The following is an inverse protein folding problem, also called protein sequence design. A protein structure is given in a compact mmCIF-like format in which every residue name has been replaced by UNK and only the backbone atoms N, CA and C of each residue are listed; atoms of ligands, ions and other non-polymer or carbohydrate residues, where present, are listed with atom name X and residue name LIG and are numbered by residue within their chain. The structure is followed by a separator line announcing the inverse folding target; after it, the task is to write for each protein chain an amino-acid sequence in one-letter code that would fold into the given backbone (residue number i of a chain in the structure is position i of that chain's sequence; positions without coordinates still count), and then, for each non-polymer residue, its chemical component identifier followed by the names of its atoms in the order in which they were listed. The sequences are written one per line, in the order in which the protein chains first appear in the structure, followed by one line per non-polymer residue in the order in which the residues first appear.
data_IF_089139161871
#
_entry.id   IF_089139161871
#
_cell.length_a   1.000
_cell.length_b   1.000
_cell.length_c   1.000
_cell.angle_alpha   90.00
_cell.angle_beta   90.00
_cell.angle_gamma   90.00
#
_symmetry.space_group_name_H-M   'P 1'
#
loop_
_entity.id
_entity.type
_entity.pdbx_description
1 polymer ?
#
# COMPACT_ATOMS: atom_id res chain seq x y z
N UNK A 1 -17.48 -17.62 -6.85
CA UNK A 1 -17.93 -16.27 -7.62
C UNK A 1 -16.49 -15.21 -7.58
N UNK A 2 -16.36 -14.32 -8.29
CA UNK A 2 -15.48 -13.09 -8.00
C UNK A 2 -16.27 -12.35 -7.13
N UNK A 3 -15.35 -11.57 -6.12
CA UNK A 3 -15.51 -10.90 -5.24
C UNK A 3 -16.14 -9.56 -5.66
N UNK A 4 -17.14 -8.51 -5.60
CA UNK A 4 -17.85 -7.79 -6.68
C UNK A 4 -17.74 -6.49 -5.76
N UNK A 5 -17.30 -5.56 -6.23
CA UNK A 5 -16.48 -4.21 -5.43
C UNK A 5 -17.61 -2.73 -5.88
N UNK A 6 -17.86 -1.75 -4.90
CA UNK A 6 -18.13 -0.57 -5.52
C UNK A 6 -16.42 0.23 -5.37
N UNK A 7 -15.98 1.06 -5.78
CA UNK A 7 -15.23 1.51 -5.83
C UNK A 7 -15.26 3.17 -6.09
N UNK A 8 -14.74 3.85 -4.70
CA UNK A 8 -15.10 5.27 -4.31
C UNK A 8 -13.74 6.12 -4.96
N UNK A 9 -14.03 7.22 -5.42
CA UNK A 9 -13.08 8.17 -5.96
C UNK A 9 -13.12 8.01 -7.58
N UNK A 10 -12.30 9.15 -8.39
CA UNK A 10 -11.73 9.14 -9.26
C UNK A 10 -10.09 9.44 -9.66
N UNK A 11 -9.59 9.17 -8.22
CA UNK A 11 -8.00 9.51 -8.29
C UNK A 11 -7.32 8.62 -9.07
N UNK A 12 -5.73 8.77 -9.47
CA UNK A 12 -4.71 7.99 -10.16
C UNK A 12 -4.68 6.63 -9.90
N UNK A 13 -4.74 6.22 -8.21
CA UNK A 13 -4.59 4.81 -8.28
C UNK A 13 -6.03 4.26 -8.67
N UNK A 14 -7.17 4.35 -8.59
CA UNK A 14 -8.75 3.64 -9.04
C UNK A 14 -8.46 3.74 -10.56
N UNK A 15 -7.52 4.89 -11.22
CA UNK A 15 -7.33 4.62 -12.64
C UNK A 15 -6.29 3.38 -12.82
N UNK A 16 -5.79 3.41 -12.39
CA UNK A 16 -3.98 2.14 -12.56
C UNK A 16 -5.16 1.11 -12.29
N UNK A 17 -6.13 1.31 -10.89
CA UNK A 17 -6.78 -0.19 -10.90
C UNK A 17 -7.47 -0.82 -11.94
N UNK A 18 -8.98 0.32 -12.38
CA UNK A 18 -9.56 -0.33 -13.70
C UNK A 18 -8.86 -0.47 -14.43
N UNK A 19 -7.68 -0.22 -15.14
CA UNK A 19 -7.12 -0.40 -16.08
C UNK A 19 -6.50 -1.70 -16.31
N UNK A 20 -6.70 -2.23 -15.24
CA UNK A 20 -5.78 -3.59 -14.81
C UNK A 20 -6.81 -4.75 -14.31
N UNK A 21 -8.10 -4.26 -14.29
CA UNK A 21 -9.30 -4.65 -13.16
C UNK A 21 -9.71 -6.12 -14.09
N UNK A 22 -9.62 -5.59 -15.39
CA UNK A 22 -10.23 -6.88 -16.37
C UNK A 22 -8.86 -8.28 -16.59
N UNK A 23 -7.60 -8.24 -15.69
CA UNK A 23 -6.79 -8.70 -15.97
C UNK A 23 -7.01 -9.80 -14.45
N UNK A 24 -7.94 -9.53 -13.71
CA UNK A 24 -8.25 -10.15 -12.14
C UNK A 24 -9.55 -10.98 -12.48
N UNK A 25 -9.49 -11.62 -12.99
CA UNK A 25 -10.78 -12.59 -12.73
C UNK A 25 -11.46 -13.21 -11.00
N UNK A 26 -10.13 -12.49 -9.99
CA UNK A 26 -10.81 -12.89 -8.33
C UNK A 26 -11.94 -11.57 -8.47
N UNK A 27 -12.00 -10.66 -9.03
CA UNK A 27 -13.08 -9.28 -8.57
C UNK A 27 -13.60 -9.28 -9.99
N UNK A 28 -15.14 -8.23 -9.66
CA UNK A 28 -15.76 -7.40 -10.54
C UNK A 28 -16.34 -6.09 -9.99
N UNK A 29 -16.16 -5.33 -10.56
CA UNK A 29 -16.54 -3.80 -10.38
C UNK A 29 -18.05 -3.69 -10.79
N UNK A 30 -18.88 -3.54 -9.78
CA UNK A 30 -20.11 -2.90 -9.84
C UNK A 30 -20.43 -1.56 -9.89
N UNK A 31 -19.71 -1.13 -8.73
CA UNK A 31 -20.43 0.83 -8.96
C UNK A 31 -19.33 1.49 -9.03
N UNK A 32 -19.25 2.78 -9.24
CA UNK A 32 -18.13 4.11 -9.36
C UNK A 32 -19.19 5.07 -8.53
N UNK A 33 -18.44 5.26 -7.50
CA UNK A 33 -19.02 6.53 -6.39
C UNK A 33 -17.96 7.50 -6.45
N UNK A 34 -17.77 9.03 -6.75
CA UNK A 34 -17.67 9.87 -6.88
C UNK A 34 -17.89 11.16 -6.51
N UNK A 35 -17.21 12.27 -6.37
CA UNK A 35 -17.87 13.64 -6.44
C UNK A 35 -18.55 14.32 -7.88
N UNK A 36 -19.57 14.93 -7.24
CA UNK A 36 -20.45 15.22 -8.27
C UNK A 36 -19.28 15.81 -9.23
N UNK A 37 -18.74 16.80 -9.37
CA UNK A 37 -17.54 17.50 -10.13
C UNK A 37 -16.89 16.32 -10.76
N UNK A 38 -17.13 15.28 -10.76
CA UNK A 38 -16.14 13.92 -11.11
C UNK A 38 -17.05 13.33 -11.99
N UNK A 39 -18.15 13.07 -11.80
CA UNK A 39 -19.12 12.49 -12.65
C UNK A 39 -18.97 12.13 -13.85
N UNK A 40 -18.59 13.34 -15.11
CA UNK A 40 -18.28 12.72 -15.76
C UNK A 40 -17.03 11.98 -16.32
N UNK A 41 -16.09 12.41 -15.68
CA UNK A 41 -14.81 11.27 -15.30
C UNK A 41 -15.33 9.83 -15.10
N UNK A 42 -16.13 9.59 -14.19
CA UNK A 42 -16.54 8.04 -14.10
C UNK A 42 -17.48 7.85 -14.67
N UNK A 43 -18.59 8.48 -15.67
CA UNK A 43 -19.21 7.75 -16.54
C UNK A 43 -18.14 7.65 -18.10
N UNK A 44 -17.13 8.12 -17.93
CA UNK A 44 -16.44 7.46 -19.05
C UNK A 44 -15.73 6.38 -18.55
N UNK A 45 -15.17 6.15 -17.46
CA UNK A 45 -14.53 5.01 -16.77
C UNK A 45 -15.55 3.67 -16.99
N UNK A 46 -16.77 4.07 -16.85
CA UNK A 46 -17.70 2.99 -16.65
C UNK A 46 -18.29 2.59 -17.90
N UNK A 47 -18.28 3.16 -18.83
CA UNK A 47 -18.26 2.81 -20.66
C UNK A 47 -17.32 2.18 -20.71
N UNK A 48 -16.25 2.31 -20.54
CA UNK A 48 -14.97 2.01 -21.06
C UNK A 48 -14.27 0.57 -20.58
N UNK A 49 -14.91 0.50 -19.09
CA UNK A 49 -14.60 -0.56 -18.43
C UNK A 49 -15.99 -1.54 -18.01
N UNK A 50 -17.03 -1.10 -18.31
CA UNK A 50 -18.23 -2.17 -18.74
C UNK A 50 -18.91 -1.96 -17.05
N UNK A 51 -18.84 -0.85 -16.40
CA UNK A 51 -18.93 -1.01 -14.63
C UNK A 51 -20.09 -0.38 -15.08
N UNK A 52 -21.48 -1.11 -14.28
CA UNK A 52 -22.62 -1.27 -14.70
C UNK A 52 -23.48 0.37 -14.01
N UNK A 53 -22.88 0.63 -12.95
CA UNK A 53 -23.55 1.86 -11.95
C UNK A 53 -22.28 2.79 -11.63
N UNK A 54 -22.90 4.46 -11.97
CA UNK A 54 -22.24 5.70 -11.16
C UNK A 54 -22.76 6.33 -10.17
N UNK A 55 -22.61 6.92 -9.37
CA UNK A 55 -22.85 7.08 -8.18
C UNK A 55 -22.47 8.57 -8.13
N UNK A 56 -22.73 9.91 -7.18
CA UNK A 56 -22.28 10.44 -6.99
C UNK A 56 -22.52 11.04 -5.40
N UNK A 57 -23.47 10.12 -4.26
CA UNK A 57 -23.23 10.00 -3.54
C UNK A 57 -23.10 8.79 -2.79
N UNK A 58 -22.31 9.06 -1.86
CA UNK A 58 -21.90 7.63 -1.09
C UNK A 58 -22.95 6.66 -0.56
N UNK A 59 -24.29 7.10 -0.04
CA UNK A 59 -25.13 6.64 0.82
C UNK A 59 -26.36 5.76 -0.28
N UNK A 60 -26.21 6.68 -1.14
CA UNK A 60 -27.04 6.28 -2.57
C UNK A 60 -26.11 5.25 -3.25
N UNK A 61 -25.20 5.08 -3.34
CA UNK A 61 -23.95 3.97 -3.85
C UNK A 61 -24.37 2.71 -2.55
N UNK A 62 -24.46 2.79 -0.91
CA UNK A 62 -24.57 2.14 -0.13
C UNK A 62 -25.90 1.54 -0.19
N UNK A 63 -26.89 2.40 -0.44
CA UNK A 63 -28.72 1.68 -0.11
C UNK A 63 -28.58 1.03 -1.44
N UNK A 64 -27.97 1.16 -2.46
CA UNK A 64 -27.98 0.71 -3.97
C UNK A 64 -27.80 -1.05 -3.59
N UNK A 65 -26.61 -1.01 -3.66
CA UNK A 65 -26.06 -3.04 -3.10
C UNK A 65 -25.25 -2.95 -4.10
N UNK A 66 -25.60 -4.68 -4.44
CA UNK A 66 -25.11 -5.35 -5.47
C UNK A 66 -23.56 -5.46 -5.03
N UNK A 67 -22.63 -5.80 -4.48
CA UNK A 67 -21.11 -5.63 -3.96
C UNK A 67 -20.92 -6.25 -2.83
N UNK A 68 -20.17 -6.80 -2.51
CA UNK A 68 -19.26 -7.27 -0.95
C UNK A 68 -18.33 -6.40 -0.50
N UNK A 69 -17.50 -5.57 -1.12
CA UNK A 69 -16.52 -5.10 -0.86
C UNK A 69 -16.44 -3.29 -1.20
N UNK A 70 -15.97 -2.36 -0.56
CA UNK A 70 -15.58 -1.12 -0.98
C UNK A 70 -14.32 -0.87 -1.08
N UNK A 71 -13.72 -0.83 -2.34
CA UNK A 71 -12.43 -0.36 -2.60
C UNK A 71 -12.36 1.41 -2.30
N UNK A 72 -11.53 1.71 -1.37
CA UNK A 72 -11.15 3.18 -1.30
C UNK A 72 -9.57 3.54 -1.79
N UNK A 73 -9.94 4.29 -2.79
CA UNK A 73 -8.74 5.29 -3.55
C UNK A 73 -8.87 6.61 -3.31
N UNK A 74 -9.52 7.56 -2.16
CA UNK A 74 -9.41 9.08 -1.93
C UNK A 74 -8.02 9.71 -1.44
N UNK A 75 -8.29 10.64 -1.48
CA UNK A 75 -7.52 11.39 -1.02
C UNK A 75 -7.13 10.87 0.85
N UNK A 76 -5.81 10.64 1.29
CA UNK A 76 -5.45 10.06 2.88
C UNK A 76 -6.33 10.57 3.85
N UNK A 77 -6.66 12.00 3.64
CA UNK A 77 -6.95 12.41 5.01
C UNK A 77 -8.65 12.39 4.95
N UNK A 78 -9.36 11.79 3.76
CA UNK A 78 -10.60 11.57 3.87
C UNK A 78 -10.41 9.46 4.02
N UNK A 79 -9.58 8.80 4.32
CA UNK A 79 -9.79 7.62 4.67
C UNK A 79 -10.44 7.10 5.86
N UNK A 80 -10.24 7.50 6.90
CA UNK A 80 -10.89 7.19 7.58
C UNK A 80 -12.44 7.28 8.03
N UNK A 81 -12.88 8.19 7.26
CA UNK A 81 -14.27 8.79 7.43
C UNK A 81 -14.82 8.09 6.59
N UNK A 82 -13.83 7.82 5.43
CA UNK A 82 -14.86 6.93 3.87
C UNK A 82 -15.07 5.29 4.81
N UNK A 83 -13.76 4.83 5.21
CA UNK A 83 -13.73 3.33 5.59
C UNK A 83 -14.80 3.50 6.86
N UNK A 84 -15.18 3.92 7.63
CA UNK A 84 -15.70 4.31 8.80
C UNK A 84 -17.45 4.13 8.29
N UNK A 85 -17.42 4.76 7.19
CA UNK A 85 -18.69 5.10 6.40
C UNK A 85 -19.34 3.70 5.86
N UNK A 86 -18.37 2.96 5.07
CA UNK A 86 -18.21 1.70 4.34
C UNK A 86 -18.63 0.77 5.48
N UNK A 87 -18.06 0.53 6.50
CA UNK A 87 -17.94 -0.38 7.43
C UNK A 87 -19.27 -0.49 8.10
N UNK A 88 -20.27 0.89 8.41
CA UNK A 88 -21.13 0.84 9.01
C UNK A 88 -22.20 0.83 7.78
N UNK A 89 -22.41 0.64 6.84
CA UNK A 89 -23.32 0.51 5.60
C UNK A 89 -23.55 -0.71 5.57
N UNK A 90 -22.30 -1.66 6.41
CA UNK A 90 -21.88 -3.11 6.23
C UNK A 90 -21.09 -3.72 5.03
N UNK A 91 -20.76 -3.40 4.98
CA UNK A 91 -19.67 -3.73 3.63
C UNK A 91 -18.36 -3.70 3.97
N UNK A 92 -17.28 -4.79 3.27
CA UNK A 92 -16.11 -4.96 3.34
C UNK A 92 -15.60 -4.08 2.98
N UNK A 93 -14.28 -3.73 3.53
CA UNK A 93 -13.58 -2.97 2.78
C UNK A 93 -11.83 -2.67 2.48
N UNK A 94 -11.28 -2.39 1.17
CA UNK A 94 -10.36 -2.24 0.83
C UNK A 94 -9.37 -1.07 0.94
N UNK A 95 -8.84 -0.16 1.88
CA UNK A 95 -8.93 1.38 2.01
C UNK A 95 -7.03 1.22 1.44
N UNK A 96 -7.08 2.26 0.67
CA UNK A 96 -5.76 2.69 -0.37
C UNK A 96 -4.95 2.99 1.13
N UNK A 97 -3.31 2.78 0.84
CA UNK A 97 -2.22 3.50 1.42
C UNK A 97 -1.91 5.18 1.41
N UNK A 98 -1.51 5.47 2.55
CA UNK A 98 -1.09 5.21 3.82
C UNK A 98 -2.58 4.78 4.49
N UNK A 99 -2.88 3.85 4.92
CA UNK A 99 -4.17 3.34 5.90
C UNK A 99 -4.94 4.22 6.17
N UNK A 100 -4.87 5.61 7.35
CA UNK A 100 -4.70 6.16 7.87
C UNK A 100 -4.01 7.24 8.89
N UNK A 101 -4.24 8.00 9.35
CA UNK A 101 -3.22 9.12 9.91
C UNK A 101 -2.70 8.95 11.27
N UNK A 102 -3.77 8.29 11.84
CA UNK A 102 -3.35 8.29 13.59
C UNK A 102 -3.65 6.04 14.18
N UNK A 103 -2.67 5.90 14.70
CA UNK A 103 -2.87 4.64 15.50
C UNK A 103 -3.92 4.46 16.02
N UNK A 104 -5.11 5.56 16.56
CA UNK A 104 -5.78 5.47 17.16
C UNK A 104 -7.26 5.57 16.21
N UNK A 105 -6.83 6.28 14.98
CA UNK A 105 -8.05 5.85 13.78
C UNK A 105 -8.09 4.26 13.29
N UNK A 106 -7.02 3.74 13.53
CA UNK A 106 -6.44 2.37 12.84
C UNK A 106 -7.24 1.31 13.96
N UNK A 107 -7.10 1.41 15.16
CA UNK A 107 -7.50 1.01 16.03
C UNK A 107 -8.86 0.37 16.25
N UNK A 108 -9.68 1.92 15.88
CA UNK A 108 -11.20 2.13 15.95
C UNK A 108 -11.58 1.32 14.51
N UNK A 109 -11.10 1.67 13.56
CA UNK A 109 -11.84 1.09 12.45
C UNK A 109 -11.59 -0.62 12.73
N UNK A 110 -10.45 -1.25 12.88
CA UNK A 110 -10.11 -3.04 13.15
C UNK A 110 -11.37 -3.07 14.23
N UNK A 111 -11.66 -2.24 15.52
CA UNK A 111 -12.43 -2.75 16.15
C UNK A 111 -13.99 -2.89 15.87
N UNK A 112 -14.28 -1.48 14.89
CA UNK A 112 -15.77 -1.42 14.19
C UNK A 112 -15.90 -2.57 12.76
N UNK A 113 -14.83 -2.96 12.46
CA UNK A 113 -14.65 -4.27 11.28
C UNK A 113 -15.09 -5.21 12.38
N UNK A 114 -14.40 -5.33 13.27
CA UNK A 114 -14.37 -6.93 14.09
C UNK A 114 -15.96 -7.11 14.54
N UNK A 115 -16.57 -6.13 15.19
CA UNK A 115 -17.51 -6.20 15.76
C UNK A 115 -19.08 -6.22 14.94
N UNK A 116 -18.43 -5.92 13.55
CA UNK A 116 -19.73 -6.14 12.22
C UNK A 116 -19.75 -7.45 11.61
N UNK A 117 -18.64 -8.08 12.05
CA UNK A 117 -17.77 -9.06 11.10
C UNK A 117 -17.34 -9.21 9.75
N UNK A 118 -16.75 -7.93 9.97
CA UNK A 118 -16.16 -7.47 8.27
C UNK A 118 -14.66 -7.30 8.39
N UNK A 119 -14.27 -7.06 7.06
CA UNK A 119 -12.96 -7.44 6.96
C UNK A 119 -12.52 -6.16 6.53
N UNK A 120 -11.39 -5.76 6.63
CA UNK A 120 -10.94 -4.56 6.60
C UNK A 120 -9.16 -4.49 6.28
N UNK A 121 -8.97 -4.11 4.96
CA UNK A 121 -7.79 -4.53 4.30
C UNK A 121 -6.91 -2.84 4.14
N UNK A 122 -5.51 -2.21 4.72
CA UNK A 122 -4.42 -1.46 3.76
C UNK A 122 -4.32 -2.13 2.47
N UNK A 123 -4.84 -1.90 1.30
CA UNK A 123 -4.22 -1.85 -0.10
C UNK A 123 -2.30 -1.58 -0.30
N UNK A 124 -1.71 -2.55 0.21
CA UNK A 124 -0.63 -2.63 -0.04
C UNK A 124 0.00 -3.65 -0.56
N UNK A 125 0.66 -3.79 -1.98
CA UNK A 125 1.22 -4.82 -2.66
C UNK A 125 2.15 -5.45 -1.97
N UNK A 126 3.16 -5.31 -1.85
CA UNK A 126 4.47 -5.93 -0.43
C UNK A 126 3.82 -7.17 -0.03
N UNK A 127 2.81 -7.63 0.93
CA UNK A 127 2.90 -8.58 1.63
C UNK A 127 2.15 -10.07 0.81
N UNK A 128 2.02 -9.35 -0.38
CA UNK A 128 1.24 -10.39 -1.39
C UNK A 128 2.06 -10.97 -2.47
N UNK A 129 3.07 -10.38 -2.77
CA UNK A 129 3.56 -10.83 -3.79
C UNK A 129 4.84 -12.00 -3.54
N UNK A 130 4.85 -12.97 -4.69
CA UNK A 130 5.86 -13.86 -4.52
C UNK A 130 7.00 -13.32 -3.60
N UNK A 131 7.96 -12.46 -4.21
CA UNK A 131 9.15 -11.98 -3.81
C UNK A 131 8.97 -11.56 -2.51
N UNK A 132 8.06 -11.28 -2.17
CA UNK A 132 8.45 -11.13 -0.28
C UNK A 132 7.96 -12.36 0.65
N UNK A 133 7.16 -13.22 0.39
CA UNK A 133 8.00 -14.83 0.68
C UNK A 133 8.56 -15.56 0.14
N UNK A 134 9.22 -15.43 -0.88
CA UNK A 134 10.73 -15.37 -0.47
C UNK A 134 11.34 -15.24 0.46
N UNK A 135 11.57 -13.68 0.41
CA UNK A 135 12.41 -12.65 1.48
C UNK A 135 11.76 -13.20 2.84
N UNK A 136 10.88 -13.65 3.01
CA UNK A 136 10.44 -13.81 4.60
C UNK A 136 10.99 -15.50 4.96
N UNK A 137 11.08 -16.22 4.04
CA UNK A 137 11.35 -18.08 4.18
C UNK A 137 13.55 -17.58 4.08
N UNK A 138 14.22 -16.49 3.58
CA UNK A 138 15.52 -16.01 3.73
C UNK A 138 15.77 -15.92 5.15
N UNK A 139 14.93 -14.40 5.10
CA UNK A 139 15.37 -13.94 6.54
C UNK A 139 15.35 -14.91 7.58
N UNK A 140 14.88 -15.97 7.51
CA UNK A 140 14.48 -17.42 8.67
C UNK A 140 16.39 -17.98 8.94
N UNK A 141 17.22 -17.86 7.52
CA UNK A 141 18.36 -18.02 7.40
C UNK A 141 19.37 -17.12 7.69
N UNK A 142 19.28 -16.05 7.50
CA UNK A 142 20.30 -15.09 8.17
C UNK A 142 21.03 -14.57 9.66
N UNK A 143 20.14 -15.69 10.53
CA UNK A 143 20.66 -15.91 11.85
C UNK A 143 20.63 -14.64 12.53
N UNK A 144 21.17 -13.86 13.42
CA UNK A 144 20.86 -12.92 13.89
C UNK A 144 21.33 -11.65 13.01
N UNK A 145 20.20 -10.94 12.95
CA UNK A 145 20.57 -10.05 12.02
C UNK A 145 21.23 -8.46 13.03
N UNK A 146 21.76 -7.79 12.33
CA UNK A 146 22.93 -6.89 12.33
C UNK A 146 22.89 -5.22 12.25
N UNK A 147 21.55 -5.57 11.01
CA UNK A 147 21.41 -4.29 10.32
C UNK A 147 20.48 -4.53 8.65
N UNK A 148 19.73 -3.07 9.13
CA UNK A 148 18.80 -3.49 7.41
C UNK A 148 18.62 -1.50 7.21
N UNK A 149 18.30 -2.00 6.10
CA UNK A 149 17.84 -0.19 5.38
C UNK A 149 17.66 -0.59 3.65
N UNK A 150 16.04 0.35 3.69
CA UNK A 150 15.68 0.13 2.79
C UNK A 150 15.38 1.65 2.16
N UNK A 151 15.26 2.04 1.23
CA UNK A 151 16.03 3.40 0.13
C UNK A 151 14.32 3.40 -0.97
N UNK A 152 13.22 4.18 -0.85
CA UNK A 152 12.64 4.21 -1.97
C UNK A 152 12.66 6.15 -2.60
N UNK A 153 13.09 6.78 -3.22
CA UNK A 153 13.21 8.14 -3.34
C UNK A 153 13.13 7.93 -5.24
N UNK A 154 11.57 8.82 -5.45
CA UNK A 154 12.15 9.14 -6.85
C UNK A 154 11.54 10.53 -6.82
N UNK A 155 12.15 11.62 -7.90
CA UNK A 155 11.82 12.87 -8.34
C UNK A 155 10.24 12.87 -8.65
N UNK A 156 9.85 13.69 -7.73
CA UNK A 156 8.02 13.72 -8.30
C UNK A 156 7.86 14.74 -9.31
N UNK A 157 7.27 14.42 -10.41
CA UNK A 157 6.54 15.24 -11.49
C UNK A 157 5.78 16.84 -10.86
N UNK A 158 5.71 16.58 -9.88
CA UNK A 158 4.76 16.92 -8.87
C UNK A 158 5.51 17.73 -8.05
N UNK A 159 6.45 17.59 -7.92
CA UNK A 159 7.43 18.31 -7.05
C UNK A 159 8.21 20.16 -7.62
N UNK A 160 8.41 19.61 -9.06
CA UNK A 160 8.64 20.88 -10.10
C UNK A 160 7.20 22.10 -9.51
N UNK A 161 6.04 21.68 -9.73
CA UNK A 161 5.25 22.40 -9.57
C UNK A 161 5.11 23.05 -7.85
N UNK A 162 5.05 22.35 -7.10
CA UNK A 162 5.01 22.91 -6.00
C UNK A 162 6.62 23.71 -5.43
N UNK A 163 7.70 23.49 -6.26
CA UNK A 163 8.55 24.69 -6.00
C UNK A 163 7.90 25.70 -7.21
N UNK A 164 7.29 25.87 -8.14
CA UNK A 164 6.66 27.08 -8.54
C UNK A 164 5.26 27.52 -7.51
N UNK A 165 5.11 26.79 -6.30
CA UNK A 165 3.85 27.33 -5.73
C UNK A 165 2.56 26.51 -5.61
N UNK A 166 2.61 25.49 -6.55
CA UNK A 166 1.48 24.66 -7.28
C UNK A 166 1.58 23.69 -6.16
N UNK A 167 0.42 23.81 -5.57
CA UNK A 167 0.25 22.52 -4.08
C UNK A 167 -0.74 21.84 -4.63
N UNK A 168 -0.21 20.00 -4.67
CA UNK A 168 -1.31 19.55 -5.05
C UNK A 168 -1.27 18.32 -3.65
N UNK A 169 -2.46 17.82 -3.51
CA UNK A 169 -2.69 16.97 -3.16
C UNK A 169 -1.57 16.10 -2.10
N UNK A 170 -0.53 15.49 -3.13
CA UNK A 170 0.63 14.72 -2.27
C UNK A 170 1.82 15.50 -1.78
N UNK A 171 1.45 16.96 -1.93
CA UNK A 171 2.36 17.81 -1.24
C UNK A 171 1.53 19.01 -0.14
N UNK A 172 0.46 18.55 0.20
CA UNK A 172 -0.25 19.14 0.77
C UNK A 172 -0.57 19.08 2.22
N UNK A 173 -0.26 19.10 3.32
CA UNK A 173 -0.14 18.73 4.86
C UNK A 173 -1.63 18.96 5.50
N UNK A 174 -2.56 19.53 4.89
CA UNK A 174 -4.05 19.63 4.62
C UNK A 174 -4.51 18.41 3.99
N UNK A 175 -3.82 17.38 3.53
CA UNK A 175 -4.33 16.07 3.04
C UNK A 175 -3.34 15.09 2.76
N UNK A 176 -2.61 15.29 3.96
CA UNK A 176 -2.05 14.17 4.71
C UNK A 176 -0.76 13.46 3.84
N UNK A 177 -0.46 14.48 2.44
CA UNK A 177 0.67 14.06 1.90
C UNK A 177 1.85 14.15 2.52
N UNK A 178 3.12 13.99 1.78
CA UNK A 178 4.52 13.66 2.12
C UNK A 178 5.12 12.04 1.88
N UNK A 179 6.19 12.52 1.56
CA UNK A 179 7.17 11.05 1.43
C UNK A 179 6.95 9.97 2.67
N UNK A 180 6.69 10.32 3.74
CA UNK A 180 6.12 9.44 4.79
C UNK A 180 5.35 8.48 4.63
N UNK A 181 4.00 9.00 4.11
CA UNK A 181 2.89 8.35 3.69
C UNK A 181 2.61 7.87 1.93
N UNK A 182 3.46 8.56 1.37
CA UNK A 182 3.35 8.20 0.09
C UNK A 182 4.47 7.11 -0.17
N UNK A 183 5.28 7.46 0.26
CA UNK A 183 6.49 6.53 -0.29
C UNK A 183 7.23 5.66 0.56
N UNK A 184 7.55 6.36 1.98
CA UNK A 184 8.13 5.44 3.08
C UNK A 184 7.26 4.20 3.57
N UNK A 185 5.85 4.52 3.53
CA UNK A 185 5.14 3.10 4.00
C UNK A 185 5.47 1.86 3.29
N UNK A 186 6.11 1.93 1.72
CA UNK A 186 6.51 0.77 1.08
C UNK A 186 7.96 0.77 2.10
N UNK A 187 8.84 1.07 2.15
CA UNK A 187 9.61 1.06 2.81
C UNK A 187 9.79 0.19 4.74
N UNK A 188 8.90 0.73 5.37
CA UNK A 188 8.33 0.52 6.75
C UNK A 188 7.67 -1.02 6.37
N UNK A 189 6.32 -1.30 5.49
CA UNK A 189 5.79 -2.58 5.33
C UNK A 189 6.80 -3.64 4.83
N UNK A 190 7.90 -3.18 4.36
CA UNK A 190 9.04 -4.18 3.87
C UNK A 190 9.90 -4.69 5.26
N UNK A 191 10.26 -3.68 5.93
CA UNK A 191 11.17 -3.89 6.80
C UNK A 191 10.07 -4.45 8.43
N UNK A 192 9.01 -4.02 8.44
CA UNK A 192 8.40 -4.98 9.15
C UNK A 192 7.98 -5.86 9.40
N UNK A 193 7.45 -5.99 7.79
CA UNK A 193 6.62 -7.47 7.35
C UNK A 193 7.95 -8.60 7.27
N UNK A 194 9.10 -8.42 7.27
CA UNK A 194 10.16 -9.07 7.29
C UNK A 194 10.97 -9.20 8.90
N UNK A 195 10.59 -8.31 9.66
CA UNK A 195 11.63 -8.21 11.34
C UNK A 195 10.80 -7.86 12.39
N UNK A 196 9.44 -7.83 12.19
CA UNK A 196 8.24 -7.44 13.26
C UNK A 196 8.28 -6.70 13.92
N UNK A 197 7.48 -5.64 14.37
CA UNK A 197 7.06 -4.48 15.07
C UNK A 197 8.61 -4.08 15.67
N UNK A 198 9.28 -2.67 15.10
CA UNK A 198 10.57 -2.24 16.33
C UNK A 198 9.63 -1.94 17.77
N UNK A 199 10.95 -1.77 18.66
CA UNK A 199 10.45 -1.46 20.03
C UNK A 199 10.08 -0.05 19.74
N UNK A 200 10.96 1.11 19.31
CA UNK A 200 11.18 2.40 18.81
C UNK A 200 11.14 2.41 17.58
N UNK A 201 10.84 3.74 17.34
CA UNK A 201 10.48 4.22 15.94
C UNK A 201 11.10 6.15 16.25
N UNK A 202 11.36 6.69 14.88
CA UNK A 202 11.83 8.04 15.08
C UNK A 202 11.76 8.40 13.70
N UNK A 203 11.04 9.67 13.37
CA UNK A 203 11.59 9.85 11.79
C UNK A 203 11.69 11.82 12.04
N UNK A 204 12.86 11.83 10.85
CA UNK A 204 13.50 12.74 10.72
C UNK A 204 12.81 13.49 9.21
N UNK A 205 12.23 14.19 9.03
CA UNK A 205 11.59 14.54 7.80
C UNK A 205 12.84 16.10 7.36
N UNK A 206 12.83 15.94 5.98
CA UNK A 206 13.33 16.96 5.67
C UNK A 206 11.94 17.98 5.00
N UNK A 207 11.68 19.11 5.38
CA UNK A 207 10.34 19.76 5.32
C UNK A 207 10.58 20.74 3.76
N UNK A 208 9.40 20.75 3.01
CA UNK A 208 8.85 21.88 2.19
C UNK A 208 9.12 23.07 2.94
N UNK A 209 8.42 23.94 2.32
CA UNK A 209 8.51 25.76 2.80
C UNK A 209 6.98 25.61 3.16
N UNK A 210 5.96 24.93 3.26
CA UNK A 210 4.26 24.66 3.34
C UNK A 210 4.37 24.04 4.66
N UNK A 211 5.73 23.02 5.10
CA UNK A 211 6.16 22.14 5.89
C UNK A 211 5.50 20.54 5.99
N UNK A 212 5.07 20.63 4.66
CA UNK A 212 5.00 19.27 4.47
C UNK A 212 6.51 18.35 4.58
N UNK A 213 6.42 17.12 4.20
CA UNK A 213 7.89 16.42 4.49
C UNK A 213 7.95 15.94 2.46
N UNK A 214 9.09 16.62 2.35
CA UNK A 214 9.26 16.51 0.62
C UNK A 214 10.68 15.54 0.76
N UNK A 215 11.27 14.92 1.73
CA UNK A 215 12.15 13.39 1.70
C UNK A 215 12.27 13.16 3.77
N UNK A 216 12.73 12.42 3.69
CA UNK A 216 13.26 12.28 5.49
C UNK A 216 13.32 10.33 5.41
N UNK A 217 13.96 10.43 6.87
CA UNK A 217 14.54 9.30 7.14
C UNK A 217 13.69 8.46 8.39
N UNK A 218 13.26 7.56 8.32
CA UNK A 218 13.12 6.83 9.90
C UNK A 218 13.98 6.14 10.00
N UNK A 219 14.14 6.11 11.42
CA UNK A 219 14.80 4.88 12.51
C UNK A 219 14.20 3.94 13.17
N UNK A 220 14.56 2.65 13.30
CA UNK A 220 13.42 1.62 13.33
C UNK A 220 14.58 0.87 14.85
N UNK A 221 14.49 1.22 15.69
CA UNK A 221 14.76 0.64 16.83
C UNK A 221 13.99 -0.97 16.95
N UNK A 222 15.26 -2.21 16.99
CA UNK A 222 15.03 -3.27 17.19
C UNK A 222 15.65 -3.99 18.94
N UNK A 223 16.09 -2.63 19.38
CA UNK A 223 17.30 -2.90 20.21
C UNK A 223 18.55 -3.44 20.37
N UNK A 224 18.41 -4.38 19.51
CA UNK A 224 20.02 -5.36 19.30
C UNK A 224 21.04 -4.59 17.60
N UNK A 225 19.41 -3.98 16.92
CA UNK A 225 20.16 -3.29 16.04
C UNK A 225 19.08 -2.49 15.51
N UNK A 226 19.04 -1.82 14.42
CA UNK A 226 18.25 -0.13 14.29
C UNK A 226 18.36 -0.81 12.50
N UNK A 227 16.98 -0.89 12.18
CA UNK A 227 16.73 -0.58 10.99
C UNK A 227 16.77 0.55 10.85
N UNK A 228 16.80 1.28 8.65
CA UNK A 228 16.52 2.74 8.40
C UNK A 228 15.71 2.63 6.93
N UNK A 229 15.16 3.54 7.45
CA UNK A 229 13.75 3.29 6.02
C UNK A 229 13.80 5.08 5.80
N UNK A 230 14.54 5.16 4.46
CA UNK A 230 14.96 6.78 3.67
C UNK A 230 13.82 6.67 2.60
N UNK A 231 12.87 8.05 2.57
CA UNK A 231 12.08 8.02 1.29
C UNK A 231 12.59 9.70 0.99
N UNK A 232 12.77 10.05 -0.30
CA UNK A 232 12.52 11.69 -1.10
C UNK A 232 11.48 11.80 -1.84
N UNK A 233 10.84 12.18 -2.42
CA UNK A 233 9.79 13.06 -3.61
C UNK A 233 10.15 14.11 -4.31
N UNK A 234 11.61 15.01 -4.05
CA UNK A 234 12.64 15.85 -3.90
C UNK A 234 13.52 15.60 -5.02
N UNK A 235 14.42 13.89 -5.06
CA UNK A 235 15.26 13.45 -5.58
C UNK A 235 15.31 12.23 -5.98
N UNK A 236 16.45 11.15 -6.59
CA UNK A 236 15.97 10.05 -6.72
C UNK A 236 17.10 9.55 -6.29
N UNK A 237 17.20 8.04 -6.68
CA UNK A 237 18.14 7.48 -5.48
C UNK A 237 18.61 5.93 -6.02
N UNK A 238 19.08 5.05 -5.24
CA UNK A 238 19.12 3.69 -5.76
C UNK A 238 18.38 3.30 -4.64
N UNK A 239 17.17 2.68 -5.41
CA UNK A 239 16.03 2.28 -4.25
C UNK A 239 16.59 0.68 -4.46
N UNK A 240 15.88 0.45 -3.02
CA UNK A 240 15.94 -1.27 -2.83
C UNK A 240 16.04 -1.59 -1.15
N UNK A 241 16.27 -2.84 -0.94
CA UNK A 241 16.51 -2.90 0.30
C UNK A 241 17.66 -3.76 0.82
N UNK A 242 18.82 -3.29 1.95
CA UNK A 242 19.69 -4.56 1.93
C UNK A 242 19.23 -5.25 3.52
N UNK A 243 19.00 -6.36 3.89
CA UNK A 243 18.83 -6.98 5.29
C UNK A 243 20.29 -7.98 5.68
N UNK A 244 20.73 -7.64 6.45
CA UNK A 244 21.93 -8.21 7.20
C UNK A 244 21.86 -9.31 8.02
N UNK A 245 22.52 -10.00 8.34
CA UNK A 245 22.61 -10.84 9.20
C UNK A 245 23.77 -11.67 9.32
N UNK A 246 24.01 -12.59 10.51
CA UNK A 246 25.52 -13.63 10.55
C UNK A 246 25.75 -14.91 9.57
N UNK A 247 25.01 -14.68 8.97
CA UNK A 247 24.56 -15.98 7.71
C UNK A 247 24.57 -15.34 6.79
N UNK A 248 24.60 -14.20 6.57
CA UNK A 248 24.67 -13.46 5.14
C UNK A 248 24.01 -12.38 5.36
N UNK A 249 23.12 -11.66 3.79
CA UNK A 249 22.43 -10.96 3.58
C UNK A 249 21.00 -10.71 2.55
N UNK A 250 20.15 -10.28 2.43
CA UNK A 250 19.15 -10.34 1.30
C UNK A 250 19.22 -9.04 0.71
N UNK A 251 18.61 -9.12 -0.30
CA UNK A 251 18.70 -7.63 -1.31
C UNK A 251 17.45 -7.44 -2.13
N UNK A 252 16.68 -6.55 -2.00
CA UNK A 252 15.65 -5.60 -2.66
C UNK A 252 16.56 -5.17 -3.73
N UNK A 253 16.66 -5.02 -5.15
CA UNK A 253 16.85 -4.61 -6.14
C UNK A 253 15.94 -3.66 -6.89
N UNK A 254 15.71 -2.69 -7.13
CA UNK A 254 14.48 -1.79 -7.16
C UNK A 254 13.69 -1.13 -5.94
N UNK A 255 12.67 -0.52 -6.96
CA UNK A 255 11.59 -0.10 -6.06
C UNK A 255 10.84 -1.04 -4.61
N UNK A 256 11.16 -0.69 -3.79
CA UNK A 256 10.25 -1.78 -2.62
C UNK A 256 8.90 -1.62 -3.11
N UNK A 257 8.40 -1.01 -3.33
CA UNK A 257 6.48 -1.15 -4.28
C UNK A 257 6.27 -2.32 -4.97
N UNK A 258 7.39 -2.77 -5.45
CA UNK A 258 7.06 -4.08 -6.46
C UNK A 258 7.87 -5.28 -6.70
N UNK A 259 9.00 -4.63 -6.16
CA UNK A 259 10.26 -5.77 -5.44
C UNK A 259 10.20 -6.72 -7.37
N UNK A 260 11.20 -6.12 -7.98
CA UNK A 260 11.59 -6.31 -9.70
C UNK A 260 12.58 -7.57 -9.30
N UNK A 261 13.24 -7.92 -8.30
CA UNK A 261 14.25 -8.94 -7.97
C UNK A 261 14.93 -8.44 -6.68
N UNK A 262 14.80 -9.85 -6.02
CA UNK A 262 15.10 -10.27 -5.00
C UNK A 262 16.44 -11.50 -5.00
N UNK A 263 17.41 -11.00 -3.88
CA UNK A 263 18.81 -11.68 -3.77
C UNK A 263 18.68 -12.27 -2.46
N UNK A 264 19.24 -13.77 -2.33
CA UNK A 264 19.54 -14.26 -1.02
C UNK A 264 21.35 -14.56 -1.30
N UNK A 265 22.35 -14.03 -0.92
CA UNK A 265 23.17 -14.47 -0.09
C UNK A 265 23.79 -15.24 0.90
N UNK A 266 24.14 -16.14 1.03
CA UNK A 266 23.94 -16.99 2.12
C UNK A 266 25.66 -17.55 2.31
N UNK A 267 26.03 -17.78 3.68
CA UNK A 267 27.14 -18.55 3.97
C UNK A 267 28.33 -17.61 3.74
N UNK A 268 29.35 -17.64 4.37
CA UNK A 268 30.72 -16.89 4.95
C UNK A 268 31.60 -16.19 3.71
N UNK A 269 31.38 -17.10 2.27
CA UNK A 269 32.24 -16.91 1.16
C UNK A 269 31.02 -16.24 -0.05
N UNK A 270 29.67 -16.34 0.94
CA UNK A 270 28.87 -15.86 -0.35
C UNK A 270 28.61 -16.56 -1.59
N UNK A 271 28.92 -17.90 -1.53
CA UNK A 271 28.74 -18.88 -2.28
C UNK A 271 27.77 -19.77 -3.08
N UNK A 272 26.46 -19.46 -1.79
CA UNK A 272 25.34 -19.52 -2.25
C UNK A 272 24.41 -18.21 -2.69
N UNK A 273 24.69 -17.67 -3.95
CA UNK A 273 23.56 -17.01 -4.12
C UNK A 273 22.67 -17.27 -5.34
N UNK A 274 21.03 -16.76 -4.24
CA UNK A 274 19.81 -17.13 -4.99
C UNK A 274 19.65 -16.02 -4.97
N UNK A 275 18.96 -16.01 -6.73
CA UNK A 275 17.80 -15.00 -7.14
C UNK A 275 16.38 -15.61 -7.66
N UNK A 276 15.99 -14.74 -6.77
CA UNK A 276 14.48 -14.46 -7.54
C UNK A 276 14.15 -13.29 -8.15
N UNK A 277 13.57 -13.27 -9.93
CA UNK A 277 13.33 -12.43 -10.41
C UNK A 277 11.66 -12.41 -10.56
N UNK A 278 11.18 -11.16 -10.67
CA UNK A 278 9.56 -11.36 -10.50
C UNK A 278 8.93 -12.68 -12.19
N UNK A 279 7.74 -13.48 -11.51
CA UNK A 279 7.05 -14.45 -12.43
C UNK A 279 7.49 -13.75 -14.25
N UNK A 280 7.90 -14.86 -14.93
CA UNK A 280 7.93 -14.82 -16.05
C UNK A 280 6.52 -14.26 -17.09
N UNK A 281 5.62 -14.26 -16.33
CA UNK A 281 4.40 -13.26 -16.53
C UNK A 281 3.77 -12.95 -15.90
N UNK A 282 4.41 -11.57 -15.38
CA UNK A 282 4.07 -10.79 -14.27
C UNK A 282 3.09 -10.44 -14.35
N UNK A 283 1.69 -10.72 -13.24
CA UNK A 283 0.85 -10.46 -13.29
C UNK A 283 0.94 -8.63 -12.57
N UNK A 284 -0.27 -7.55 -12.72
CA UNK A 284 0.21 -6.22 -12.22
C UNK A 284 0.07 -6.56 -10.98
N UNK A 285 1.07 -5.58 -10.15
CA UNK A 285 1.22 -5.87 -9.13
C UNK A 285 0.34 -5.77 -8.08
N UNK A 286 -1.08 -4.75 -8.36
CA UNK A 286 -2.24 -4.77 -7.40
C UNK A 286 -3.49 -6.44 -7.71
N UNK A 287 -2.73 -7.19 -8.39
CA UNK A 287 -3.75 -8.65 -9.21
C UNK A 287 -3.48 -9.24 -7.53
N UNK A 288 -2.05 -9.65 -7.27
CA UNK A 288 -1.88 -10.20 -5.90
C UNK A 288 -2.32 -9.94 -4.92
N UNK A 289 -2.22 -8.76 -4.22
CA UNK A 289 -3.52 -8.17 -3.36
C UNK A 289 -4.95 -8.42 -3.38
N UNK A 290 -5.27 -8.10 -4.44
CA UNK A 290 -6.61 -8.40 -4.70
C UNK A 290 -7.30 -9.87 -4.90
N UNK A 291 -6.34 -10.58 -5.41
CA UNK A 291 -6.80 -11.91 -5.48
C UNK A 291 -6.92 -12.67 -3.60
N UNK A 292 -5.78 -11.92 -2.95
CA UNK A 292 -6.09 -12.36 -1.90
C UNK A 292 -6.88 -11.98 -0.85
N UNK A 293 -7.25 -10.62 -1.04
CA UNK A 293 -8.57 -10.28 -0.12
C UNK A 293 -9.73 -10.93 -0.54
N UNK A 294 -9.88 -11.06 -2.16
CA UNK A 294 -11.02 -11.87 -2.45
C UNK A 294 -10.85 -13.52 -1.38
N UNK A 295 -9.68 -14.01 -1.76
CA UNK A 295 -9.63 -15.50 -1.39
C UNK A 295 -10.28 -14.50 0.20
N UNK A 296 -9.77 -14.10 1.14
CA UNK A 296 -9.59 -13.72 2.75
C UNK A 296 -11.35 -13.52 3.33
N UNK A 297 -11.95 -13.03 1.95
CA UNK A 297 -13.14 -12.16 2.56
C UNK A 297 -14.11 -13.81 1.63
N UNK A 298 -13.68 -14.42 1.09
CA UNK A 298 -14.48 -15.60 0.63
C UNK A 298 -14.61 -17.05 1.78
N UNK A 299 -13.30 -16.98 2.57
CA UNK A 299 -13.29 -17.93 3.47
C UNK A 299 -13.38 -17.31 4.77
N UNK A 300 -13.76 -16.65 5.16
CA UNK A 300 -13.76 -15.54 6.08
C UNK A 300 -12.67 -15.59 7.47
N UNK A 301 -11.25 -16.01 6.74
CA UNK A 301 -9.56 -16.24 7.16
C UNK A 301 -9.16 -14.59 8.00
N UNK A 302 -9.95 -14.22 9.31
CA UNK A 302 -9.42 -13.26 9.65
C UNK A 302 -8.18 -13.32 9.95
N UNK A 303 -7.33 -14.62 10.76
CA UNK A 303 -6.57 -14.77 11.15
C UNK A 303 -4.98 -14.46 9.41
N UNK A 304 -5.59 -14.10 8.40
CA UNK A 304 -4.53 -13.59 7.42
C UNK A 304 -4.66 -12.11 7.36
N UNK A 305 -5.70 -11.56 8.33
CA UNK A 305 -5.55 -9.82 8.10
C UNK A 305 -4.57 -8.97 9.30
N UNK A 306 -4.06 -10.13 10.16
CA UNK A 306 -3.52 -9.66 10.93
C UNK A 306 -1.95 -10.17 10.89
N UNK A 307 -1.31 -10.50 9.62
CA UNK A 307 -0.14 -10.97 9.54
C UNK A 307 0.11 -10.51 8.61
#
# INVERSE_FOLDING_TARGET
MPLTLAVISTSRIVDEFLANAAAMPEISVQALCCRPQSRPKAEAWAAQYGIPAVYTDEDACYAAGGFDAVYIGTANHLHYAAAKRALNAGYHVILEKPFVSTAAEARELFALADAKGLVLFEAITIPYMPQFAFLQQQTAKLGPISAASAVFCSHSRLYDDFCRGIVHPVFDPACQGGALGDMNVYCLHLLVGLLGMPKAAEYRPVRGENGIDVAGLALLDYGRFTATALAAKDSNSRNGMVLQGSGGYLVVDGNPNSLPAVYSLLGAQRDDCVRMDGPAAPRHRMAYEFAEFARIIATHDTAAETA
#
